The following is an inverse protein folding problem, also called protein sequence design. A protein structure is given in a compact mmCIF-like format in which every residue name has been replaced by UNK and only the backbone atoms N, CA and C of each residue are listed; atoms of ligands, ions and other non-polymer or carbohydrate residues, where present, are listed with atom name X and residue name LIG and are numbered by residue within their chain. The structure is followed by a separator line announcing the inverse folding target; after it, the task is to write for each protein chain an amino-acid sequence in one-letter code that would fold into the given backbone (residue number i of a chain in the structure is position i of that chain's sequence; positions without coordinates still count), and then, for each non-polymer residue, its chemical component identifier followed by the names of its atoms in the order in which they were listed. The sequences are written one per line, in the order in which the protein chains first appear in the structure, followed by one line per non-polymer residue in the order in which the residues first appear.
data_IF_129151727764
#
_entry.id   IF_129151727764
#
_cell.length_a   1.000
_cell.length_b   1.000
_cell.length_c   1.000
_cell.angle_alpha   90.00
_cell.angle_beta   90.00
_cell.angle_gamma   90.00
#
_symmetry.space_group_name_H-M   'P 1'
#
loop_
_entity.id
_entity.type
_entity.pdbx_description
1 polymer ?
#
# COMPACT_ATOMS: atom_id res chain seq x y z
N UNK A 1 -11.92 1.47 21.95
CA UNK A 1 -10.85 1.51 21.48
C UNK A 1 -10.61 0.51 20.69
N UNK A 2 -11.00 0.30 19.15
CA UNK A 2 -10.57 -0.76 18.50
C UNK A 2 -9.04 -0.58 18.01
N UNK A 3 -8.37 -1.27 18.17
CA UNK A 3 -7.06 -1.56 18.08
C UNK A 3 -6.69 -2.05 16.50
N UNK A 4 -7.32 -1.07 15.24
CA UNK A 4 -6.87 -2.05 13.99
C UNK A 4 -5.86 -1.95 13.79
N UNK A 5 -5.55 -3.50 13.95
CA UNK A 5 -4.39 -4.02 13.86
C UNK A 5 -3.78 -3.97 12.31
N UNK A 6 -2.52 -2.48 11.81
CA UNK A 6 -2.19 -2.19 10.60
C UNK A 6 -1.35 -3.76 9.94
N UNK A 7 -1.75 -4.39 8.62
CA UNK A 7 -0.90 -5.40 8.70
C UNK A 7 0.48 -4.99 8.21
N UNK A 8 1.17 -5.63 8.58
CA UNK A 8 3.14 -5.29 8.21
C UNK A 8 2.85 -5.45 6.67
N UNK A 9 4.07 -4.96 5.94
CA UNK A 9 4.64 -5.12 4.35
C UNK A 9 4.94 -6.73 4.84
N UNK A 10 4.75 -7.67 3.37
CA UNK A 10 5.19 -8.61 3.50
C UNK A 10 6.51 -8.82 2.82
N UNK A 11 7.90 -9.48 3.43
CA UNK A 11 8.67 -9.39 2.12
C UNK A 11 8.98 -11.08 1.60
N UNK A 12 8.97 -11.15 0.03
CA UNK A 12 8.76 -12.49 -0.21
C UNK A 12 10.12 -12.59 -0.72
N UNK A 13 10.93 -13.64 0.04
CA UNK A 13 12.60 -14.25 0.01
C UNK A 13 12.09 -15.34 -1.05
N UNK A 14 12.10 -15.76 -1.84
CA UNK A 14 12.66 -17.11 -2.39
C UNK A 14 14.05 -17.38 -2.98
N UNK A 15 14.34 -18.24 -1.93
CA UNK A 15 16.01 -19.21 -2.65
C UNK A 15 15.85 -19.74 -3.96
N UNK A 16 15.07 -19.72 -4.89
CA UNK A 16 15.08 -20.72 -6.25
C UNK A 16 15.87 -20.67 -7.45
N UNK A 17 17.07 -21.72 -7.18
CA UNK A 17 17.65 -21.89 -8.24
C UNK A 17 16.88 -21.92 -9.50
N UNK A 18 16.95 -21.54 -10.57
CA UNK A 18 16.51 -21.74 -11.93
C UNK A 18 15.72 -23.03 -12.19
N UNK A 19 14.83 -22.88 -13.21
CA UNK A 19 14.68 -24.14 -13.72
C UNK A 19 15.06 -25.55 -13.38
N UNK A 20 14.38 -25.93 -11.98
CA UNK A 20 14.28 -27.61 -11.99
C UNK A 20 12.89 -28.38 -12.32
N UNK A 21 13.35 -29.09 -13.09
CA UNK A 21 12.02 -29.86 -14.23
C UNK A 21 11.06 -30.26 -12.74
N UNK A 22 9.71 -29.55 -13.09
CA UNK A 22 9.08 -29.89 -12.03
C UNK A 22 8.28 -31.35 -11.56
N UNK A 23 8.11 -31.32 -10.45
CA UNK A 23 8.14 -32.78 -10.53
C UNK A 23 6.42 -33.41 -11.08
N UNK A 24 6.96 -34.95 -11.82
CA UNK A 24 5.35 -35.01 -12.08
C UNK A 24 3.67 -34.83 -11.46
N UNK A 25 3.42 -34.79 -10.27
CA UNK A 25 2.56 -34.06 -10.06
C UNK A 25 2.00 -32.65 -9.76
N UNK A 26 2.89 -31.86 -9.94
CA UNK A 26 2.75 -30.58 -9.88
C UNK A 26 2.46 -30.24 -11.25
N UNK A 27 3.02 -30.93 -12.11
CA UNK A 27 2.36 -31.00 -13.74
C UNK A 27 1.24 -31.18 -13.97
N UNK A 28 0.51 -32.84 -13.20
CA UNK A 28 -0.74 -32.96 -13.73
C UNK A 28 -1.26 -32.15 -12.88
N UNK A 29 -1.27 -31.58 -11.69
CA UNK A 29 -1.84 -30.91 -11.36
C UNK A 29 -2.25 -29.49 -11.48
N UNK A 30 -1.28 -28.53 -12.45
CA UNK A 30 -1.51 -27.85 -13.29
C UNK A 30 -2.03 -27.79 -14.51
N UNK A 31 -1.82 -28.75 -15.08
CA UNK A 31 -2.28 -29.15 -16.27
C UNK A 31 -3.76 -29.28 -16.28
N UNK A 32 -3.86 -30.37 -15.50
CA UNK A 32 -5.25 -31.10 -15.06
C UNK A 32 -6.80 -29.86 -15.20
N UNK A 33 -6.35 -28.93 -14.78
CA UNK A 33 -6.92 -27.50 -14.41
C UNK A 33 -6.63 -26.35 -15.90
N UNK A 34 -5.87 -26.69 -16.95
CA UNK A 34 -5.42 -25.92 -17.62
C UNK A 34 -6.07 -26.14 -19.00
N UNK A 35 -6.55 -25.39 -19.74
CA UNK A 35 -6.61 -25.86 -21.55
C UNK A 35 -5.82 -26.18 -22.03
N UNK A 36 -4.55 -25.89 -21.77
CA UNK A 36 -3.39 -26.65 -22.45
C UNK A 36 -3.41 -27.79 -21.79
N UNK A 37 -2.98 -28.81 -22.53
CA UNK A 37 -2.26 -30.60 -22.20
C UNK A 37 -0.78 -30.50 -21.74
N UNK A 38 0.16 -29.24 -22.26
CA UNK A 38 1.32 -29.30 -22.04
C UNK A 38 1.74 -28.31 -21.21
N UNK A 39 2.31 -28.73 -19.79
CA UNK A 39 2.98 -27.80 -18.80
C UNK A 39 3.22 -26.43 -19.25
N UNK A 40 4.22 -26.25 -20.62
CA UNK A 40 4.87 -25.43 -20.84
C UNK A 40 4.05 -24.27 -21.03
N UNK A 41 2.79 -24.35 -21.64
CA UNK A 41 1.70 -23.50 -22.20
C UNK A 41 0.89 -23.50 -21.19
N UNK A 42 0.60 -24.25 -20.16
CA UNK A 42 -0.88 -24.33 -19.48
C UNK A 42 -0.08 -22.71 -18.44
N UNK A 43 1.12 -22.98 -17.98
CA UNK A 43 1.91 -21.65 -17.36
C UNK A 43 1.40 -20.42 -17.11
N UNK A 44 1.53 -20.35 -18.91
CA UNK A 44 0.94 -18.51 -19.39
C UNK A 44 -0.89 -18.83 -19.37
N UNK A 45 -1.55 -19.71 -19.02
CA UNK A 45 -2.61 -19.04 -19.04
C UNK A 45 -3.17 -18.60 -17.57
N UNK A 46 -2.38 -18.64 -16.39
CA UNK A 46 -2.97 -18.28 -15.23
C UNK A 46 -3.05 -17.30 -14.88
N UNK A 47 -3.87 -16.66 -13.87
CA UNK A 47 -3.57 -15.02 -13.20
C UNK A 47 -3.16 -15.42 -11.93
N UNK A 48 -2.84 -13.97 -11.91
CA UNK A 48 -2.05 -13.81 -10.17
C UNK A 48 -3.38 -12.95 -9.75
N UNK A 49 -4.39 -13.38 -8.89
CA UNK A 49 -4.88 -12.62 -8.61
C UNK A 49 -4.95 -11.77 -7.15
N UNK A 50 -5.00 -12.30 -6.34
CA UNK A 50 -5.04 -11.75 -4.93
C UNK A 50 -4.09 -12.80 -4.08
N UNK A 51 -3.85 -12.31 -2.88
CA UNK A 51 -2.79 -13.11 -1.83
C UNK A 51 -4.03 -13.13 -0.89
N UNK A 52 -3.79 -14.22 -0.23
CA UNK A 52 -4.75 -14.77 0.94
C UNK A 52 -3.34 -14.99 2.20
N UNK A 53 -3.56 -14.29 3.56
CA UNK A 53 -3.31 -14.74 4.87
C UNK A 53 -3.58 -15.61 5.55
N UNK A 54 -3.03 -16.04 6.34
CA UNK A 54 -2.85 -17.33 7.06
C UNK A 54 -4.82 -16.91 8.20
N UNK A 55 -4.58 -16.06 8.25
CA UNK A 55 -5.61 -15.59 9.47
C UNK A 55 -7.01 -15.14 8.77
N UNK A 56 -6.94 -15.07 7.53
CA UNK A 56 -8.04 -14.57 6.19
C UNK A 56 -9.10 -16.07 5.97
N UNK A 57 -10.07 -15.98 5.13
CA UNK A 57 -11.09 -16.91 5.44
C UNK A 57 -10.70 -17.73 3.54
N UNK A 58 -10.62 -19.12 4.03
CA UNK A 58 -10.08 -19.03 2.23
C UNK A 58 -8.70 -19.19 2.16
N UNK A 59 -7.32 -19.37 3.59
CA UNK A 59 -6.61 -19.86 3.18
C UNK A 59 -6.43 -21.30 3.60
N UNK A 60 -5.40 -21.65 2.72
CA UNK A 60 -4.98 -23.45 2.78
C UNK A 60 -3.19 -23.49 3.40
N UNK A 61 -3.48 -24.32 4.51
CA UNK A 61 -1.69 -24.45 4.90
C UNK A 61 -1.01 -25.40 4.24
N UNK A 62 -1.66 -25.85 3.05
CA UNK A 62 -0.69 -26.87 1.90
C UNK A 62 -1.50 -26.13 0.52
N UNK A 63 0.07 -26.30 -0.33
CA UNK A 63 0.04 -25.94 -1.70
C UNK A 63 -0.48 -26.65 -2.07
N UNK A 64 -1.65 -26.34 -3.58
CA UNK A 64 -2.09 -27.16 -4.33
C UNK A 64 -1.60 -27.53 -5.39
N UNK A 65 -0.68 -27.16 -5.56
CA UNK A 65 0.53 -27.65 -6.32
C UNK A 65 1.39 -28.94 -6.44
N UNK A 66 2.04 -28.25 -4.68
CA UNK A 66 3.29 -29.22 -4.30
C UNK A 66 2.87 -29.98 -3.35
N UNK A 67 1.77 -29.86 -2.77
CA UNK A 67 1.29 -30.61 -1.55
C UNK A 67 2.24 -29.80 -0.15
N UNK A 68 3.08 -29.20 -0.85
CA UNK A 68 4.05 -28.87 0.83
C UNK A 68 3.46 -27.94 2.22
N UNK A 69 2.79 -28.25 3.41
CA UNK A 69 2.92 -27.35 4.36
C UNK A 69 3.63 -26.22 4.69
N UNK A 70 2.59 -25.94 5.75
CA UNK A 70 3.77 -24.59 6.47
C UNK A 70 3.66 -23.36 5.95
N UNK A 71 2.60 -23.08 4.63
CA UNK A 71 2.67 -21.53 3.89
C UNK A 71 2.12 -21.22 5.32
N UNK A 72 2.80 -19.94 5.06
CA UNK A 72 2.03 -18.39 5.35
C UNK A 72 1.30 -17.53 4.91
N UNK A 73 1.51 -17.54 3.54
CA UNK A 73 0.57 -16.58 2.38
C UNK A 73 0.50 -17.63 1.27
N UNK A 74 -1.25 -17.50 1.01
CA UNK A 74 -1.55 -18.01 -0.10
C UNK A 74 -1.30 -17.30 -1.46
N UNK A 75 -0.94 -17.67 -2.71
CA UNK A 75 -1.67 -16.88 -3.99
C UNK A 75 -2.69 -17.42 -4.74
N UNK A 76 -3.74 -17.01 -4.87
CA UNK A 76 -4.24 -17.64 -5.66
C UNK A 76 -4.97 -17.35 -7.19
N UNK A 77 -4.35 -17.92 -7.73
CA UNK A 77 -4.08 -18.07 -9.29
C UNK A 77 -5.86 -18.64 -9.78
N UNK A 78 -5.84 -18.00 -10.98
CA UNK A 78 -7.23 -18.30 -11.70
C UNK A 78 -7.02 -18.33 -13.42
N UNK A 79 -7.68 -19.40 -13.45
CA UNK A 79 -7.47 -19.25 -15.07
C UNK A 79 -8.71 -19.25 -15.89
N UNK A 80 -8.76 -17.96 -16.55
CA UNK A 80 -9.79 -17.10 -17.19
C UNK A 80 -10.85 -18.07 -18.18
N UNK A 81 -9.68 -18.98 -18.71
CA UNK A 81 -10.64 -19.82 -19.87
C UNK A 81 -10.82 -20.97 -18.95
N UNK A 82 -10.75 -21.34 -18.10
CA UNK A 82 -11.58 -22.97 -17.37
C UNK A 82 -12.16 -22.58 -16.12
N UNK A 83 -12.43 -20.91 -15.76
CA UNK A 83 -12.58 -20.43 -14.32
C UNK A 83 -12.06 -21.15 -13.14
N UNK A 84 -11.42 -22.41 -13.39
CA UNK A 84 -10.53 -22.61 -12.03
C UNK A 84 -9.82 -22.11 -11.14
N UNK A 85 -9.29 -22.27 -10.07
CA UNK A 85 -8.44 -21.61 -9.35
C UNK A 85 -7.52 -22.64 -8.28
N UNK A 86 -6.54 -21.72 -7.79
CA UNK A 86 -5.46 -23.00 -7.64
C UNK A 86 -5.22 -21.77 -6.44
N UNK A 87 -4.93 -22.52 -5.40
CA UNK A 87 -4.33 -21.84 -4.09
C UNK A 87 -2.47 -22.28 -4.23
N UNK A 88 -1.97 -21.32 -4.12
CA UNK A 88 -0.09 -21.81 -4.56
C UNK A 88 0.57 -20.97 -3.32
N UNK A 89 1.64 -21.67 -3.09
CA UNK A 89 2.91 -20.57 -2.24
C UNK A 89 4.07 -20.09 -3.42
N UNK A 90 4.56 -19.21 -2.62
CA UNK A 90 5.23 -18.28 -3.67
C UNK A 90 6.45 -19.24 -4.32
N UNK A 91 6.66 -20.20 -3.72
CA UNK A 91 7.78 -20.64 -4.11
C UNK A 91 7.70 -21.76 -5.39
N UNK A 92 6.48 -21.94 -5.42
CA UNK A 92 5.76 -23.12 -6.95
C UNK A 92 6.10 -21.53 -7.94
N UNK A 93 5.37 -20.60 -7.78
CA UNK A 93 5.19 -19.40 -8.53
C UNK A 93 6.35 -18.96 -9.28
N UNK A 94 7.35 -18.62 -8.45
CA UNK A 94 8.53 -18.33 -8.84
C UNK A 94 9.84 -19.70 -9.24
N UNK A 95 9.54 -21.08 -8.67
CA UNK A 95 10.40 -21.60 -9.46
C UNK A 95 9.61 -22.82 -10.75
N UNK A 96 8.87 -21.88 -10.86
CA UNK A 96 8.53 -23.10 -12.15
C UNK A 96 8.14 -21.78 -13.34
N UNK A 97 7.86 -20.32 -12.68
CA UNK A 97 7.17 -19.54 -13.33
C UNK A 97 5.68 -19.67 -13.86
N UNK A 98 4.55 -19.65 -12.68
CA UNK A 98 3.59 -19.73 -13.57
C UNK A 98 3.19 -18.19 -13.58
N UNK A 99 2.43 -17.72 -14.70
CA UNK A 99 1.53 -16.57 -14.29
C UNK A 99 1.62 -15.82 -15.49
N UNK A 100 1.03 -15.37 -16.18
CA UNK A 100 0.86 -14.28 -16.82
C UNK A 100 2.43 -13.41 -16.77
N UNK A 101 2.98 -13.06 -17.16
CA UNK A 101 3.68 -11.96 -16.70
C UNK A 101 5.13 -12.56 -16.23
N UNK A 102 5.31 -13.88 -15.99
CA UNK A 102 6.51 -14.28 -15.42
C UNK A 102 7.33 -14.96 -16.04
N UNK A 103 8.64 -13.97 -16.60
CA UNK A 103 9.22 -14.70 -17.63
C UNK A 103 10.83 -15.28 -17.26
N UNK A 104 10.94 -14.56 -15.80
CA UNK A 104 12.25 -15.12 -14.99
C UNK A 104 11.93 -14.85 -13.42
N UNK A 105 12.53 -15.68 -12.94
CA UNK A 105 12.93 -15.67 -11.50
C UNK A 105 12.43 -14.49 -10.58
N UNK A 106 13.16 -13.26 -11.35
CA UNK A 106 13.38 -11.92 -10.49
C UNK A 106 12.01 -11.46 -10.71
N UNK A 107 11.73 -11.26 -12.33
CA UNK A 107 10.49 -11.16 -12.41
C UNK A 107 9.35 -11.29 -11.58
N UNK A 108 9.32 -12.44 -11.15
CA UNK A 108 8.22 -13.10 -10.73
C UNK A 108 8.18 -12.86 -9.02
N UNK A 109 9.38 -12.75 -8.28
CA UNK A 109 9.78 -12.31 -6.97
C UNK A 109 8.79 -10.90 -7.11
N UNK A 110 8.88 -9.63 -8.29
CA UNK A 110 9.08 -8.60 -8.09
C UNK A 110 7.73 -8.36 -8.18
N UNK A 111 6.55 -8.73 -9.36
CA UNK A 111 5.13 -9.11 -9.19
C UNK A 111 4.79 -9.63 -8.14
N UNK A 112 5.47 -10.52 -7.47
CA UNK A 112 4.23 -10.70 -6.17
C UNK A 112 4.88 -10.47 -4.99
N UNK A 113 5.85 -9.75 -5.05
CA UNK A 113 5.82 -8.87 -3.93
C UNK A 113 5.07 -7.43 -4.58
N UNK A 114 4.78 -6.93 -5.54
CA UNK A 114 3.94 -6.13 -5.66
C UNK A 114 2.78 -6.43 -5.44
N UNK A 115 1.99 -7.61 -5.89
CA UNK A 115 1.13 -8.30 -5.47
C UNK A 115 0.52 -8.06 -4.11
N UNK A 116 1.36 -8.69 -3.02
CA UNK A 116 1.37 -8.22 -1.75
C UNK A 116 1.01 -7.41 -1.54
N UNK A 117 2.46 -6.76 -1.73
CA UNK A 117 1.75 -5.43 -0.80
C UNK A 117 0.77 -4.60 -1.37
N UNK A 118 0.13 -4.92 -3.06
CA UNK A 118 -1.08 -4.32 -2.84
C UNK A 118 -2.00 -4.78 -1.82
N UNK A 119 -2.30 -5.91 -1.73
CA UNK A 119 -3.18 -6.62 -1.18
C UNK A 119 -2.97 -5.95 0.56
N UNK A 120 -1.79 -5.77 1.24
CA UNK A 120 -1.14 -5.28 2.38
C UNK A 120 -2.14 -3.72 2.44
N UNK A 121 -1.83 -2.76 1.84
CA UNK A 121 -2.60 -1.82 0.96
C UNK A 121 -3.55 -1.53 1.23
N UNK A 122 -4.61 -2.40 0.12
CA UNK A 122 -5.31 -2.54 0.79
C UNK A 122 -6.55 -2.60 1.57
N UNK A 123 -5.81 -4.11 2.24
CA UNK A 123 -6.63 -4.20 3.53
C UNK A 123 -6.56 -3.21 4.40
N UNK A 124 -5.11 -2.13 5.01
CA UNK A 124 -5.05 -1.36 5.64
C UNK A 124 -6.19 -0.07 5.12
N UNK A 125 -6.40 0.07 4.02
CA UNK A 125 -7.58 1.81 3.40
C UNK A 125 -8.63 1.04 4.11
N UNK A 126 -9.44 -0.24 3.50
CA UNK A 126 -10.22 -1.07 4.03
C UNK A 126 -10.57 -0.15 5.71
N UNK A 127 -9.58 -0.82 6.04
CA UNK A 127 -9.80 -0.58 7.69
C UNK A 127 -9.84 0.63 8.28
N UNK A 128 -9.70 1.88 7.32
CA UNK A 128 -10.04 3.15 7.22
C UNK A 128 -11.31 3.82 7.15
N UNK A 129 -11.49 3.22 6.06
CA UNK A 129 -12.90 3.82 5.25
C UNK A 129 -13.75 4.06 6.19
N UNK A 130 -14.10 3.91 7.19
CA UNK A 130 -15.10 4.17 7.95
C UNK A 130 -15.01 5.67 8.74
N UNK A 131 -13.44 5.69 9.07
CA UNK A 131 -13.26 6.88 9.84
C UNK A 131 -13.03 8.02 9.10
N UNK A 132 -12.63 7.76 7.71
CA UNK A 132 -12.47 8.94 6.67
C UNK A 132 -13.75 9.12 6.40
N UNK A 133 -14.58 8.13 5.92
CA UNK A 133 -16.34 8.62 5.71
C UNK A 133 -17.12 9.74 6.55
N UNK A 134 -16.38 10.06 7.96
CA UNK A 134 -17.16 10.55 8.80
C UNK A 134 -17.47 12.06 8.21
N UNK A 135 -18.22 12.82 9.01
CA UNK A 135 -18.39 14.10 8.64
C UNK A 135 -16.85 15.34 8.56
N UNK A 136 -16.75 14.97 9.68
CA UNK A 136 -15.54 15.63 9.81
C UNK A 136 -14.28 14.33 10.24
N UNK A 137 -13.53 13.74 9.62
CA UNK A 137 -12.35 12.99 10.05
C UNK A 137 -11.38 13.75 10.77
N UNK A 138 -10.01 12.91 11.76
CA UNK A 138 -9.29 13.17 11.93
C UNK A 138 -8.21 13.57 10.41
N UNK A 139 -7.43 14.86 10.70
CA UNK A 139 -6.71 15.33 9.41
C UNK A 139 -5.09 14.34 9.08
N UNK A 140 -4.77 13.28 10.33
CA UNK A 140 -3.74 12.69 9.84
C UNK A 140 -4.23 11.40 9.52
N UNK A 141 -5.39 10.77 9.26
CA UNK A 141 -6.49 9.76 9.26
C UNK A 141 -6.42 9.76 7.54
N UNK A 142 -7.15 11.15 7.20
CA UNK A 142 -7.29 11.29 6.05
C UNK A 142 -5.78 11.56 5.15
N UNK A 143 -5.16 12.17 5.74
CA UNK A 143 -4.01 12.22 5.07
C UNK A 143 -3.56 10.83 4.70
N UNK A 144 -3.43 9.83 5.18
CA UNK A 144 -2.44 8.39 5.21
C UNK A 144 -3.43 7.91 4.46
N UNK A 145 -5.09 7.91 4.58
CA UNK A 145 -5.61 7.22 3.84
C UNK A 145 -5.49 7.49 2.41
N UNK A 146 -5.28 8.83 2.10
CA UNK A 146 -5.42 9.45 0.36
C UNK A 146 -3.70 8.85 0.25
N UNK A 147 -2.69 9.02 1.30
CA UNK A 147 -1.44 8.46 0.93
C UNK A 147 -1.47 7.05 0.27
N UNK A 148 -2.31 6.21 1.01
CA UNK A 148 -2.43 4.35 0.89
C UNK A 148 -3.04 4.56 -0.55
N UNK A 149 -4.79 5.44 -0.78
CA UNK A 149 -5.20 5.35 -2.10
C UNK A 149 -4.26 5.14 -3.35
N UNK A 150 -3.49 6.47 -3.20
CA UNK A 150 -2.65 7.40 -4.36
C UNK A 150 -1.49 5.86 -4.57
N UNK A 151 -0.79 5.34 -3.88
CA UNK A 151 -0.08 4.04 -3.64
C UNK A 151 -0.49 2.43 -4.96
N UNK A 152 -1.99 2.67 -4.08
CA UNK A 152 -2.76 1.64 -4.84
C UNK A 152 -3.12 1.69 -6.28
N UNK A 153 -3.56 2.76 -6.04
CA UNK A 153 -3.97 3.40 -7.92
C UNK A 153 -2.62 3.44 -9.06
N UNK A 154 -1.35 4.07 -7.78
CA UNK A 154 0.23 4.00 -8.55
C UNK A 154 0.34 2.26 -9.25
N UNK A 155 0.53 1.88 -8.04
CA UNK A 155 0.48 0.10 -8.40
C UNK A 155 -0.03 -0.30 -9.29
N UNK A 156 -1.07 -0.09 -9.60
CA UNK A 156 -2.46 -0.23 -10.48
C UNK A 156 -2.09 0.40 -11.95
N UNK A 157 -1.13 1.35 -11.91
CA UNK A 157 -1.08 1.64 -13.15
C UNK A 157 -1.99 3.28 -13.84
N UNK A 158 -2.93 3.25 -12.48
CA UNK A 158 -4.20 4.05 -12.91
C UNK A 158 -4.24 5.28 -12.39
N UNK A 159 -4.10 6.21 -13.27
CA UNK A 159 -3.53 8.17 -12.91
C UNK A 159 -4.97 8.59 -12.62
N UNK A 160 -6.22 8.25 -13.51
CA UNK A 160 -7.46 8.68 -13.10
C UNK A 160 -8.56 7.71 -13.10
N UNK A 161 -8.85 7.35 -11.52
CA UNK A 161 -9.69 6.07 -11.38
C UNK A 161 -10.88 6.33 -11.66
N UNK A 162 -11.66 5.57 -12.20
CA UNK A 162 -13.30 5.40 -12.66
C UNK A 162 -13.64 5.47 -11.14
N UNK A 163 -15.17 5.78 -10.85
CA UNK A 163 -15.52 5.08 -9.48
C UNK A 163 -15.75 3.88 -9.36
N UNK A 164 -16.27 3.05 -10.64
CA UNK A 164 -16.11 1.50 -10.15
C UNK A 164 -15.02 1.55 -9.27
N UNK A 165 -13.30 1.63 -9.59
CA UNK A 165 -12.35 1.44 -9.12
C UNK A 165 -12.23 1.59 -7.76
N UNK A 166 -12.64 3.15 -7.78
CA UNK A 166 -12.63 3.60 -6.17
C UNK A 166 -13.48 3.43 -5.63
N UNK A 167 -15.06 2.66 -5.73
CA UNK A 167 -15.55 1.70 -5.01
C UNK A 167 -15.04 0.49 -4.47
N UNK A 168 -14.42 -0.57 -5.34
CA UNK A 168 -13.35 -1.60 -5.32
C UNK A 168 -12.17 -1.64 -4.81
N UNK A 169 -11.88 0.06 -4.53
CA UNK A 169 -10.38 -0.12 -3.35
C UNK A 169 -11.37 0.13 -1.97
N UNK A 170 -11.85 1.02 -1.65
CA UNK A 170 -12.48 1.21 -0.56
C UNK A 170 -13.43 -0.04 -0.07
N UNK A 171 -14.00 -0.72 -0.41
CA UNK A 171 -15.32 -1.40 -0.04
C UNK A 171 -14.64 -3.08 -0.68
N UNK A 172 -13.84 -3.48 -1.17
CA UNK A 172 -13.50 -5.26 -1.57
C UNK A 172 -14.41 -5.11 -2.41
N UNK A 173 -14.76 -6.60 -2.16
CA UNK A 173 -15.89 -7.38 -2.41
C UNK A 173 -17.30 -6.63 -2.28
N UNK A 174 -17.80 -5.83 -0.84
CA UNK A 174 -18.80 -4.95 -0.94
C UNK A 174 -19.11 -3.94 -1.73
N UNK A 175 -18.40 -3.43 -2.65
CA UNK A 175 -18.45 -2.72 -4.14
C UNK A 175 -20.00 -2.19 -4.44
N UNK A 176 -20.44 -3.50 -4.63
CA UNK A 176 -21.51 -3.78 -5.23
C UNK A 176 -22.88 -3.33 -4.31
N UNK A 177 -23.14 -3.84 -2.98
CA UNK A 177 -24.06 -3.29 -1.94
C UNK A 177 -23.94 -1.97 -1.53
N UNK A 178 -22.96 -0.83 -2.68
CA UNK A 178 -22.80 0.41 -2.07
C UNK A 178 -23.70 1.61 -3.02
N UNK A 179 -24.86 1.76 -3.06
CA UNK A 179 -25.65 2.85 -3.44
C UNK A 179 -26.14 3.88 -3.08
N UNK A 180 -25.43 4.69 -1.20
CA UNK A 180 -25.60 5.38 -0.21
C UNK A 180 -24.84 6.88 -1.35
N UNK A 181 -25.50 7.68 -2.04
CA UNK A 181 -25.18 8.62 -3.04
C UNK A 181 -23.75 9.21 -2.22
N UNK A 182 -24.43 9.57 -0.69
CA UNK A 182 -23.25 10.07 0.33
C UNK A 182 -22.00 9.56 0.06
N UNK A 183 -22.05 8.75 0.41
CA UNK A 183 -20.39 7.85 0.13
C UNK A 183 -19.81 8.05 -0.84
N UNK A 184 -20.55 7.57 -1.76
CA UNK A 184 -20.06 8.01 -3.29
C UNK A 184 -19.35 9.15 -4.03
N UNK A 185 -20.13 10.43 -3.48
CA UNK A 185 -19.55 12.15 -3.12
C UNK A 185 -18.60 12.06 -2.59
N UNK A 186 -18.74 11.56 -1.55
CA UNK A 186 -17.34 11.89 -0.54
C UNK A 186 -16.28 11.19 -0.59
N UNK A 187 -16.34 9.57 -1.07
CA UNK A 187 -15.35 8.84 -1.95
C UNK A 187 -14.49 10.07 -3.05
N UNK A 188 -15.48 10.34 -4.05
CA UNK A 188 -15.05 11.22 -5.07
C UNK A 188 -13.80 12.25 -4.34
N UNK A 189 -14.85 13.12 -3.75
CA UNK A 189 -14.23 14.38 -3.19
C UNK A 189 -12.93 14.15 -2.25
N UNK A 190 -12.64 12.93 -1.92
CA UNK A 190 -11.44 12.14 -1.06
C UNK A 190 -10.51 12.16 -2.25
N UNK A 191 -10.95 12.11 -3.23
CA UNK A 191 -9.38 11.44 -4.54
C UNK A 191 -9.48 12.96 -5.04
N UNK A 192 -10.52 13.27 -5.48
CA UNK A 192 -10.39 14.84 -6.40
C UNK A 192 -9.88 16.13 -5.56
N UNK A 193 -10.69 16.11 -4.26
CA UNK A 193 -10.04 17.68 -3.57
C UNK A 193 -10.18 17.13 -1.96
N UNK A 194 -8.92 16.42 -1.37
CA UNK A 194 -8.86 15.88 0.01
C UNK A 194 -8.61 17.35 0.57
N UNK A 195 -8.15 18.44 0.20
CA UNK A 195 -8.05 19.48 1.35
C UNK A 195 -9.39 20.35 1.36
N UNK A 196 -10.51 20.17 0.49
CA UNK A 196 -11.97 20.44 0.65
C UNK A 196 -12.50 19.71 1.75
N UNK A 197 -12.47 18.89 2.52
CA UNK A 197 -12.82 17.98 3.46
C UNK A 197 -12.82 18.81 5.14
N UNK A 198 -13.86 19.30 5.58
CA UNK A 198 -13.69 19.71 6.55
C UNK A 198 -13.00 18.14 7.65
N UNK A 199 -12.15 18.85 8.54
CA UNK A 199 -11.63 18.07 9.46
C UNK A 199 -11.52 18.73 10.97
N UNK A 200 -11.57 17.57 12.01
CA UNK A 200 -11.36 18.27 13.24
C UNK A 200 -10.44 19.17 13.68
N UNK A 201 -10.70 20.09 14.05
CA UNK A 201 -9.59 21.25 14.02
C UNK A 201 -9.00 20.67 15.74
N UNK A 202 -7.89 20.14 15.66
CA UNK A 202 -6.83 19.83 16.86
C UNK A 202 -6.09 21.15 17.09
N UNK A 203 -6.95 21.94 18.13
CA UNK A 203 -5.96 22.89 18.98
C UNK A 203 -5.04 22.66 18.67
N UNK A 204 -3.87 23.24 18.15
CA UNK A 204 -2.46 23.19 18.51
C UNK A 204 -1.94 23.23 20.47
N UNK A 205 -2.44 22.02 20.76
CA UNK A 205 -2.03 22.29 22.27
C UNK A 205 -0.19 23.07 22.29
N UNK A 206 -0.20 24.00 22.56
CA UNK A 206 1.04 24.84 22.91
C UNK A 206 2.12 23.79 23.49
N UNK A 207 2.99 23.21 22.67
CA UNK A 207 3.95 22.05 23.70
C UNK A 207 4.69 23.51 24.23
N UNK A 208 4.37 23.24 25.58
CA UNK A 208 4.61 23.33 26.93
C UNK A 208 5.85 22.67 27.01
N UNK A 209 6.84 22.76 27.12
CA UNK A 209 8.64 22.07 27.54
C UNK A 209 8.09 21.71 28.72
N UNK A 210 8.21 20.44 28.98
CA UNK A 210 8.57 19.89 30.31
C UNK A 210 9.81 20.10 30.40
N UNK A 211 9.80 20.92 31.85
CA UNK A 211 11.00 21.26 32.32
C UNK A 211 11.84 20.15 32.98
N UNK A 212 12.76 19.40 32.39
CA UNK A 212 13.78 18.22 32.58
C UNK A 212 13.78 19.11 34.09
N UNK A 213 13.59 18.60 35.28
CA UNK A 213 13.84 18.52 36.40
C UNK A 213 15.13 17.48 36.06
N UNK A 214 16.47 18.10 36.43
CA UNK A 214 17.77 17.69 36.69
C UNK A 214 18.63 18.11 34.91
N UNK A 215 18.19 19.30 34.57
CA UNK A 215 19.28 20.04 33.29
C UNK A 215 19.57 21.19 34.20
N UNK A 216 20.47 21.20 35.25
CA UNK A 216 21.04 22.18 35.26
C UNK A 216 21.73 23.51 34.16
N UNK A 217 21.76 23.35 33.27
CA UNK A 217 22.97 23.58 32.33
C UNK A 217 22.16 24.39 30.75
N UNK A 218 21.11 25.30 31.39
CA UNK A 218 21.29 26.65 29.88
C UNK A 218 20.87 26.52 28.85
N UNK A 219 19.18 26.15 28.75
CA UNK A 219 19.21 27.34 27.11
C UNK A 219 19.38 28.74 27.44
N UNK A 220 20.41 28.96 27.23
CA UNK A 220 20.67 30.55 26.94
C UNK A 220 19.94 30.68 25.38
N UNK A 221 18.83 31.30 25.48
CA UNK A 221 18.14 31.77 24.72
C UNK A 221 19.00 32.90 24.19
N UNK A 222 19.82 32.82 22.54
CA UNK A 222 20.34 33.93 21.59
C UNK A 222 19.45 35.22 21.50
N UNK A 223 19.33 35.71 22.59
CA UNK A 223 19.00 36.83 22.52
C UNK A 223 19.49 37.65 21.17
N UNK A 224 18.85 37.68 19.90
CA UNK A 224 19.81 38.06 18.77
C UNK A 224 20.24 39.97 19.21
N UNK A 225 21.54 40.27 19.67
CA UNK A 225 22.11 41.50 19.89
C UNK A 225 22.17 42.32 18.53
N UNK A 226 21.18 42.86 18.53
CA UNK A 226 20.99 43.82 17.47
C UNK A 226 22.11 45.03 17.94
N UNK A 227 23.37 44.36 16.81
CA UNK A 227 24.43 45.56 16.82
C UNK A 227 23.25 46.97 16.49
N UNK A 228 23.21 47.73 17.56
CA UNK A 228 22.85 49.31 17.10
C UNK A 228 24.01 50.02 16.81
N UNK A 229 24.54 49.69 15.85
CA UNK A 229 25.74 50.45 14.60
C UNK A 229 25.57 50.78 13.48
N UNK A 230 23.83 50.87 13.57
CA UNK A 230 24.01 52.10 12.22
C UNK A 230 22.71 53.01 11.92
N UNK A 231 22.72 53.71 13.51
CA UNK A 231 22.23 54.87 13.35
C UNK A 231 23.28 56.18 13.44
N UNK A 232 24.25 56.73 13.10
CA UNK A 232 24.53 57.71 13.15
C UNK A 232 24.59 58.60 11.66
N UNK A 233 23.88 59.80 11.78
CA UNK A 233 23.43 60.64 9.85
C UNK A 233 24.97 61.10 9.85
N UNK A 234 26.05 60.30 10.24
CA UNK A 234 27.47 61.56 10.04
C UNK A 234 28.22 60.87 9.06
N UNK A 235 27.89 59.51 7.78
CA UNK A 235 28.20 59.21 6.82
C UNK A 235 27.80 59.59 5.42
N UNK A 236 26.28 60.37 5.57
CA UNK A 236 25.77 60.33 4.64
C UNK A 236 25.73 61.87 3.38
N UNK A 237 26.80 62.08 3.86
CA UNK A 237 27.35 62.80 2.53
C UNK A 237 29.12 63.72 2.96
N UNK A 238 29.69 63.28 2.33
CA UNK A 238 31.02 64.09 2.19
C UNK A 238 31.41 65.30 1.38
N UNK A 239 30.11 65.60 0.40
CA UNK A 239 30.51 66.28 -0.43
C UNK A 239 29.51 67.92 0.26
N UNK A 240 29.93 68.35 2.03
CA UNK A 240 29.00 69.26 2.37
C UNK A 240 30.09 69.89 3.14
N UNK A 241 31.24 69.31 3.11
CA UNK A 241 32.55 70.10 3.38
C UNK A 241 33.58 71.13 2.98
N UNK A 242 33.28 71.58 1.78
CA UNK A 242 33.36 72.27 0.86
C UNK A 242 32.77 73.54 -0.13
N UNK A 243 31.80 74.07 0.56
CA UNK A 243 30.84 75.49 0.38
C UNK A 243 30.59 76.38 1.26
#
# INVERSE_FOLDING_TARGET
MNNKVKKKALRIRVNAKESSRPRRHVEANLVFKSVSHEFTDAKTEWNIDRCVDKDSEGFSSSCELCNMTGLKYNFVLSNPSTNEMLRVGTTCIVRFNIGKGVVDVDSGITLLQNKANEFVHLHNLQTMVNDVLLITPDPNTLRQFYELLKKIMDIKGIKHPTDQQLKEAFWGDKASSIEDKYKLMRMRMIWDKPGAIDTHKVKKTKYEPVPKEHSTFGYKRRSRVQTTLGTSGATRDPQRKYS
#
